data_IF_799465905890
#
_entry.id   IF_799465905890
#
_cell.length_a   1.000
_cell.length_b   1.000
_cell.length_c   1.000
_cell.angle_alpha   90.00
_cell.angle_beta   90.00
_cell.angle_gamma   90.00
#
_symmetry.space_group_name_H-M   'P 1'
#
loop_
_entity.id
_entity.type
_entity.pdbx_description
1 polymer ?
#
# COMPACT_ATOMS: atom_id res chain seq x y z
N UNK A 1 -28.20 -8.90 9.90
CA UNK A 1 -27.97 -8.68 8.56
C UNK A 1 -26.85 -7.96 8.19
N UNK A 2 -25.57 -7.88 7.95
CA UNK A 2 -24.77 -7.65 6.79
C UNK A 2 -24.47 -7.72 5.39
N UNK A 3 -24.03 -7.06 4.41
CA UNK A 3 -23.56 -6.78 3.04
C UNK A 3 -22.07 -6.54 2.85
N UNK A 4 -21.87 -7.26 1.97
CA UNK A 4 -20.15 -6.59 1.33
C UNK A 4 -20.57 -6.11 -0.04
N UNK A 5 -20.46 -4.57 -0.17
CA UNK A 5 -20.83 -4.15 -1.42
C UNK A 5 -19.87 -3.67 -1.82
N UNK A 6 -19.37 -3.58 -2.82
CA UNK A 6 -18.51 -2.77 -3.95
C UNK A 6 -19.01 -1.13 -3.99
N UNK A 7 -18.08 -0.15 -3.71
CA UNK A 7 -18.64 1.41 -3.64
C UNK A 7 -17.01 2.12 -4.27
N UNK A 8 -17.77 2.35 -5.44
CA UNK A 8 -16.63 3.52 -5.78
C UNK A 8 -15.52 2.71 -5.63
N UNK A 9 -15.19 1.40 -6.29
CA UNK A 9 -13.81 0.71 -6.87
C UNK A 9 -13.58 -0.11 -5.59
N UNK A 10 -14.10 -0.14 -4.09
CA UNK A 10 -13.74 -0.62 -3.30
C UNK A 10 -14.51 -1.53 -2.44
N UNK A 11 -14.19 -2.84 -2.07
CA UNK A 11 -15.52 -3.61 -1.13
C UNK A 11 -15.71 -3.25 0.29
N UNK A 12 -16.95 -2.88 0.85
CA UNK A 12 -16.82 -2.38 2.07
C UNK A 12 -18.02 -3.36 3.22
N UNK A 13 -17.57 -3.86 3.90
CA UNK A 13 -18.64 -4.23 4.55
C UNK A 13 -19.57 -3.37 5.08
N UNK A 14 -20.84 -3.35 4.97
CA UNK A 14 -21.68 -2.72 5.57
C UNK A 14 -22.96 -3.32 6.64
N UNK A 15 -23.73 -2.56 7.73
CA UNK A 15 -24.90 -3.13 8.34
C UNK A 15 -25.74 -1.72 8.00
N UNK A 16 -26.72 -2.00 8.37
CA UNK A 16 -28.06 -0.99 8.90
C UNK A 16 -27.79 -0.18 9.58
N UNK A 17 -28.01 1.64 9.10
CA UNK A 17 -27.78 2.44 10.20
C UNK A 17 -25.83 2.69 9.99
N UNK A 18 -25.22 2.18 9.65
CA UNK A 18 -24.07 2.17 9.50
C UNK A 18 -23.48 3.41 8.86
N UNK A 19 -22.55 4.22 8.79
CA UNK A 19 -21.82 5.66 8.50
C UNK A 19 -20.53 4.92 8.35
N UNK A 20 -20.29 4.88 6.87
CA UNK A 20 -19.25 4.38 6.23
C UNK A 20 -18.02 5.86 5.52
N UNK A 21 -17.27 5.80 5.60
CA UNK A 21 -16.86 6.92 4.55
C UNK A 21 -15.90 6.16 3.23
N UNK A 22 -16.52 6.68 1.89
CA UNK A 22 -16.28 6.12 0.43
C UNK A 22 -15.66 6.91 -0.48
N UNK A 23 -14.87 6.65 -1.18
CA UNK A 23 -14.31 7.55 -2.31
C UNK A 23 -15.54 8.45 -2.83
N UNK A 24 -15.11 9.64 -3.16
CA UNK A 24 -15.78 10.85 -3.68
C UNK A 24 -17.25 9.97 -4.75
N UNK A 25 -18.21 10.14 -4.02
CA UNK A 25 -19.42 10.03 -4.68
C UNK A 25 -20.07 11.88 -6.19
N UNK A 26 -20.53 11.42 -6.96
CA UNK A 26 -20.95 12.65 -7.86
C UNK A 26 -22.48 13.03 -7.62
N UNK A 27 -22.86 12.85 -6.25
CA UNK A 27 -24.04 13.34 -6.07
C UNK A 27 -23.91 14.45 -4.93
N UNK A 28 -24.74 15.25 -4.65
CA UNK A 28 -24.73 16.14 -3.47
C UNK A 28 -25.99 15.33 -2.59
N UNK A 29 -25.07 16.25 -1.59
CA UNK A 29 -25.32 16.24 -0.58
C UNK A 29 -26.83 16.07 0.54
N UNK A 30 -27.36 15.56 1.23
CA UNK A 30 -28.78 14.78 1.63
C UNK A 30 -28.95 14.19 0.71
N UNK A 31 -29.04 13.62 -0.53
CA UNK A 31 -29.55 12.67 -1.40
C UNK A 31 -29.39 10.87 -1.36
N UNK A 32 -30.50 10.57 -1.81
CA UNK A 32 -29.92 8.89 -1.50
C UNK A 32 -29.32 8.38 -2.83
N UNK A 33 -28.65 7.15 -2.86
CA UNK A 33 -28.12 6.54 -3.96
C UNK A 33 -28.34 4.86 -3.55
N UNK A 34 -28.66 4.43 -4.55
CA UNK A 34 -28.59 3.20 -4.72
C UNK A 34 -27.25 2.23 -5.24
N UNK A 35 -26.28 1.01 -4.53
CA UNK A 35 -25.57 0.63 -5.08
C UNK A 35 -26.25 -0.90 -5.62
N UNK A 36 -25.65 -1.65 -6.40
CA UNK A 36 -26.45 -2.78 -7.27
C UNK A 36 -25.57 -3.88 -6.98
N UNK A 37 -24.07 -3.64 -6.91
CA UNK A 37 -23.18 -4.25 -7.05
C UNK A 37 -23.03 -5.18 -5.48
N UNK A 38 -23.39 -5.46 -4.42
CA UNK A 38 -23.07 -6.50 -3.75
C UNK A 38 -22.62 -7.83 -3.55
N UNK A 39 -21.82 -8.30 -3.23
CA UNK A 39 -20.97 -9.54 -3.45
C UNK A 39 -21.18 -10.38 -2.65
N UNK A 40 -22.16 -10.21 -1.08
CA UNK A 40 -22.25 -11.40 0.05
C UNK A 40 -23.40 -10.61 0.82
N UNK A 41 -24.38 -11.30 1.46
CA UNK A 41 -25.24 -11.34 2.09
C UNK A 41 -25.64 -12.05 3.61
N UNK A 42 -25.36 -11.55 4.62
CA UNK A 42 -25.08 -12.29 5.86
C UNK A 42 -26.19 -11.87 6.77
N UNK A 43 -26.88 -12.67 6.87
CA UNK A 43 -28.20 -12.93 7.74
C UNK A 43 -28.29 -14.32 9.33
N UNK A 44 -26.86 -13.60 9.59
CA UNK A 44 -26.72 -14.16 10.94
C UNK A 44 -26.23 -15.79 10.61
N UNK A 45 -26.65 -16.80 10.67
CA UNK A 45 -26.19 -18.24 10.31
C UNK A 45 -26.17 -18.58 8.81
N UNK A 46 -27.27 -17.64 7.60
CA UNK A 46 -26.98 -17.47 6.55
C UNK A 46 -26.39 -16.87 5.78
N UNK A 47 -25.42 -17.47 4.77
CA UNK A 47 -24.70 -16.51 3.99
C UNK A 47 -25.35 -16.61 2.58
N UNK A 48 -25.52 -15.47 1.95
CA UNK A 48 -25.45 -15.94 0.84
C UNK A 48 -24.20 -14.80 -0.42
N UNK A 49 -23.80 -15.82 -1.14
CA UNK A 49 -22.43 -15.46 -1.85
C UNK A 49 -22.82 -15.24 -3.30
N UNK A 50 -22.79 -14.18 -4.00
CA UNK A 50 -22.90 -14.07 -5.33
C UNK A 50 -21.73 -14.31 -6.20
N UNK A 51 -21.63 -14.55 -7.32
CA UNK A 51 -21.26 -14.68 -8.39
C UNK A 51 -21.43 -14.49 -10.00
N UNK A 52 -20.30 -13.02 -9.76
CA UNK A 52 -19.69 -12.26 -9.00
C UNK A 52 -20.29 -11.47 -8.36
N UNK A 53 -21.73 -10.89 -8.19
CA UNK A 53 -22.83 -10.15 -7.54
C UNK A 53 -24.06 -10.97 -7.41
N UNK A 54 -24.97 -10.49 -6.29
CA UNK A 54 -26.01 -11.22 -5.80
C UNK A 54 -26.77 -10.47 -6.83
N UNK A 55 -27.77 -11.44 -8.17
CA UNK A 55 -28.80 -10.57 -8.73
C UNK A 55 -29.88 -10.05 -8.20
N UNK A 56 -29.99 -8.92 -7.96
CA UNK A 56 -31.59 -8.56 -7.66
C UNK A 56 -31.55 -7.76 -5.88
N UNK A 57 -30.43 -7.93 -5.33
CA UNK A 57 -30.09 -7.19 -4.28
C UNK A 57 -29.25 -5.77 -3.91
N UNK A 58 -29.90 -5.06 -3.76
CA UNK A 58 -29.50 -3.26 -3.57
C UNK A 58 -29.46 -3.04 -2.35
N UNK A 59 -28.55 -2.37 -1.99
CA UNK A 59 -28.05 -0.90 -1.17
C UNK A 59 -28.62 0.43 -1.39
N UNK A 60 -29.65 0.57 -0.66
CA UNK A 60 -29.80 1.81 -0.17
C UNK A 60 -29.29 2.68 0.74
N UNK A 61 -28.86 3.91 0.14
CA UNK A 61 -27.57 4.41 1.36
C UNK A 61 -28.33 6.45 0.80
N UNK A 62 -27.62 7.02 2.07
CA UNK A 62 -27.76 8.59 1.95
C UNK A 62 -26.51 9.10 2.62
N UNK A 63 -26.06 10.35 1.29
CA UNK A 63 -24.99 11.09 1.29
C UNK A 63 -25.28 11.69 2.47
N UNK A 64 -24.35 11.84 3.34
CA UNK A 64 -24.30 12.77 4.63
C UNK A 64 -23.40 14.13 4.54
N UNK A 65 -22.62 13.67 3.70
CA UNK A 65 -21.75 15.17 3.63
C UNK A 65 -20.17 14.83 3.08
N UNK A 66 -19.69 15.54 2.31
CA UNK A 66 -18.56 15.60 1.50
C UNK A 66 -17.36 16.10 2.45
N UNK A 67 -16.28 15.23 2.22
CA UNK A 67 -15.34 15.96 3.60
C UNK A 67 -14.16 15.25 2.79
N UNK A 68 -12.58 16.22 3.06
CA UNK A 68 -11.54 15.67 2.81
C UNK A 68 -11.23 15.03 4.37
N UNK A 69 -10.31 13.92 3.85
CA UNK A 69 -9.88 12.81 4.81
C UNK A 69 -8.13 13.61 5.22
N UNK A 70 -7.91 13.24 6.32
CA UNK A 70 -6.14 13.66 6.80
C UNK A 70 -5.26 14.01 5.79
N UNK A 71 -4.38 15.20 6.32
CA UNK A 71 -3.51 15.61 5.06
C UNK A 71 -2.16 14.60 4.95
N UNK A 72 -1.73 14.06 3.95
CA UNK A 72 -0.76 13.46 3.78
C UNK A 72 0.43 14.03 3.40
N UNK A 73 1.19 13.93 3.85
CA UNK A 73 2.36 14.60 3.21
C UNK A 73 3.45 13.57 2.49
N UNK A 74 3.87 14.10 1.13
CA UNK A 74 4.05 13.28 -0.03
C UNK A 74 5.35 14.47 0.09
N UNK A 75 6.67 13.52 0.65
CA UNK A 75 8.17 14.42 1.37
C UNK A 75 8.64 13.25 -0.22
N UNK A 76 9.62 13.92 -0.80
CA UNK A 76 10.72 13.26 -1.96
C UNK A 76 11.91 14.04 -1.54
N UNK A 77 13.06 13.09 -1.51
CA UNK A 77 14.09 13.92 -1.16
C UNK A 77 15.30 13.13 -1.94
N UNK A 78 16.13 13.38 -2.58
CA UNK A 78 17.71 13.19 -2.95
C UNK A 78 18.51 13.35 -2.58
N UNK A 79 19.73 12.45 -1.37
CA UNK A 79 21.18 12.74 -1.02
C UNK A 79 21.60 12.74 -1.88
N UNK A 80 22.38 14.88 -1.44
CA UNK A 80 23.65 15.06 -2.34
C UNK A 80 23.45 15.69 -3.23
N UNK A 81 22.08 15.93 -3.69
CA UNK A 81 21.64 16.26 -5.13
C UNK A 81 20.56 17.43 -4.69
N UNK A 82 20.79 18.22 -3.88
CA UNK A 82 19.72 18.88 -3.69
C UNK A 82 18.36 19.26 -4.09
N UNK A 83 17.78 17.95 -4.41
CA UNK A 83 16.49 17.76 -4.60
C UNK A 83 15.60 17.42 -3.46
N UNK A 84 14.75 18.38 -2.80
CA UNK A 84 13.88 18.26 -1.89
C UNK A 84 12.32 18.40 -2.82
N UNK A 85 11.49 17.79 -2.14
CA UNK A 85 9.78 18.05 -2.39
C UNK A 85 8.71 18.18 -1.83
N UNK A 86 7.90 18.73 -1.08
CA UNK A 86 7.56 18.93 0.04
C UNK A 86 5.45 19.32 -0.55
N UNK A 87 4.62 17.78 -0.73
CA UNK A 87 3.57 18.32 -1.54
C UNK A 87 2.51 17.87 -0.45
N UNK A 88 1.30 18.54 -0.25
CA UNK A 88 0.55 17.76 0.80
C UNK A 88 -0.77 17.35 -0.05
N UNK A 89 -1.40 16.47 0.26
CA UNK A 89 -2.07 15.27 -0.64
C UNK A 89 -3.49 15.48 0.64
N UNK A 90 -4.82 15.56 0.24
CA UNK A 90 -5.89 15.18 1.53
C UNK A 90 -7.34 14.52 -0.10
N UNK A 91 -7.38 12.93 0.40
CA UNK A 91 -8.40 12.44 -0.29
C UNK A 91 -9.49 12.86 0.15
N UNK A 92 -10.31 13.12 -1.27
CA UNK A 92 -11.66 13.70 -1.20
C UNK A 92 -12.80 12.44 -0.88
N UNK A 93 -14.04 12.41 -0.03
CA UNK A 93 -14.16 10.92 0.55
C UNK A 93 -15.94 11.95 0.74
N UNK A 94 -16.38 10.95 0.93
CA UNK A 94 -17.85 11.04 0.93
C UNK A 94 -18.44 10.48 2.11
N UNK A 95 -19.10 11.02 2.74
CA UNK A 95 -19.56 9.75 4.22
C UNK A 95 -21.32 9.50 3.68
N UNK A 96 -21.22 8.25 3.71
CA UNK A 96 -22.99 7.40 3.66
C UNK A 96 -23.54 7.05 4.98
N UNK A 97 -24.86 7.16 5.14
CA UNK A 97 -25.52 6.22 5.94
C UNK A 97 -25.85 5.39 5.26
N UNK A 98 -26.08 3.65 5.91
CA UNK A 98 -26.94 2.51 5.22
C UNK A 98 -28.05 2.61 5.91
N UNK A 99 -29.47 2.52 4.54
CA UNK A 99 -30.82 2.68 5.00
C UNK A 99 -30.98 1.69 5.09
N UNK A 100 -31.07 0.91 4.02
CA UNK A 100 -31.40 -0.60 3.46
C UNK A 100 -30.99 -1.77 3.05
N UNK A 101 -30.79 -2.69 2.94
CA UNK A 101 -30.38 -3.58 2.57
C UNK A 101 -31.43 -4.90 1.63
N UNK A 102 -31.60 -4.94 0.51
CA UNK A 102 -32.42 -5.77 0.13
C UNK A 102 -31.86 -6.91 -0.54
N UNK A 103 -32.40 -8.19 0.07
CA UNK A 103 -32.05 -9.15 -0.28
C UNK A 103 -32.05 -10.16 -1.08
N UNK A 104 -33.17 -9.55 -2.45
CA UNK A 104 -33.42 -10.30 -3.79
C UNK A 104 -34.91 -10.17 -3.90
N UNK A 105 -35.51 -9.23 -4.95
CA UNK A 105 -36.20 -8.73 -5.43
C UNK A 105 -36.93 -7.32 -4.95
N UNK A 106 -36.28 -6.62 -5.91
CA UNK A 106 -36.53 -5.25 -6.42
C UNK A 106 -36.65 -5.17 -7.85
N UNK A 107 -37.64 -5.52 -8.39
CA UNK A 107 -38.14 -4.74 -10.23
C UNK A 107 -37.55 -3.67 -10.28
N UNK A 108 -36.73 -2.96 -11.14
CA UNK A 108 -35.67 -1.75 -11.93
C UNK A 108 -37.28 -0.59 -11.78
N UNK A 109 -37.59 0.20 -10.62
CA UNK A 109 -38.43 1.33 -10.90
C UNK A 109 -37.54 2.64 -12.05
N UNK A 110 -37.96 2.34 -13.23
CA UNK A 110 -38.12 3.36 -14.50
C UNK A 110 -37.42 4.83 -14.18
N UNK A 111 -36.52 5.18 -14.66
CA UNK A 111 -35.80 6.44 -15.02
C UNK A 111 -36.98 7.25 -15.23
N UNK A 112 -37.17 8.30 -14.68
CA UNK A 112 -37.84 9.60 -15.14
C UNK A 112 -37.31 10.39 -15.29
N UNK A 113 -37.18 10.75 -17.24
CA UNK A 113 -37.03 12.06 -17.82
C UNK A 113 -37.09 13.12 -17.22
N UNK A 114 -36.40 14.26 -17.37
CA UNK A 114 -36.48 15.38 -16.91
C UNK A 114 -37.20 16.43 -18.26
N UNK A 115 -38.40 16.82 -17.68
CA UNK A 115 -38.69 17.65 -18.99
C UNK A 115 -37.74 19.09 -18.91
N UNK A 116 -37.13 18.77 -20.52
CA UNK A 116 -36.98 20.16 -21.20
C UNK A 116 -37.49 21.38 -20.36
N UNK A 117 -36.54 21.97 -19.82
CA UNK A 117 -36.80 23.88 -20.08
C UNK A 117 -36.50 24.60 -21.17
N UNK A 118 -36.90 25.30 -22.31
CA UNK A 118 -36.26 26.06 -23.34
C UNK A 118 -36.30 27.33 -22.80
N UNK A 119 -35.24 28.35 -23.68
CA UNK A 119 -34.70 29.31 -23.01
C UNK A 119 -35.38 30.54 -23.04
N UNK A 120 -34.92 31.93 -22.15
CA UNK A 120 -35.28 33.01 -22.74
C UNK A 120 -33.99 33.46 -21.99
N UNK A 121 -33.19 34.18 -22.59
CA UNK A 121 -32.33 34.84 -21.97
C UNK A 121 -32.09 36.31 -22.97
N UNK A 122 -31.86 37.62 -22.07
CA UNK A 122 -31.63 39.04 -22.18
C UNK A 122 -32.27 39.60 -21.59
N UNK A 123 -31.87 40.62 -20.84
CA UNK A 123 -31.53 41.80 -21.32
C UNK A 123 -29.91 42.58 -20.08
N UNK A 124 -28.81 43.01 -20.87
CA UNK A 124 -27.84 44.14 -20.69
C UNK A 124 -28.43 45.67 -19.68
N UNK A 125 -27.76 46.40 -18.84
CA UNK A 125 -26.91 47.40 -19.20
C UNK A 125 -26.08 47.03 -18.11
N UNK A 126 -24.45 47.19 -18.50
CA UNK A 126 -23.36 48.51 -18.81
C UNK A 126 -23.20 49.18 -17.14
N UNK A 127 -21.89 49.81 -17.36
CA UNK A 127 -20.94 50.32 -16.34
C UNK A 127 -20.70 51.89 -16.28
N UNK A 128 -20.33 52.84 -15.68
CA UNK A 128 -19.18 53.44 -16.11
C UNK A 128 -17.90 53.42 -14.83
N UNK A 129 -16.88 53.78 -15.82
CA UNK A 129 -15.68 53.65 -15.64
C UNK A 129 -15.34 55.18 -14.39
N UNK A 130 -14.52 55.36 -13.28
CA UNK A 130 -13.25 55.95 -13.17
C UNK A 130 -11.97 55.43 -12.43
N UNK A 131 -10.86 55.78 -12.87
CA UNK A 131 -9.54 56.12 -12.11
C UNK A 131 -9.43 57.50 -12.23
N UNK A 132 -7.87 57.84 -11.38
CA UNK A 132 -6.97 57.46 -11.73
C UNK A 132 -6.16 58.17 -10.38
N UNK A 133 -4.62 57.58 -10.58
CA UNK A 133 -3.22 57.94 -9.76
C UNK A 133 -3.04 58.05 -8.18
N UNK A 134 -1.78 58.64 -8.06
CA UNK A 134 -0.23 57.75 -8.04
C UNK A 134 0.36 58.27 -6.77
N UNK A 135 1.47 57.63 -6.46
CA UNK A 135 2.62 58.06 -5.55
C UNK A 135 2.29 57.63 -4.17
N UNK A 136 3.42 57.74 -3.41
CA UNK A 136 4.88 57.02 -3.07
C UNK A 136 5.60 57.28 -1.86
N UNK A 137 6.65 56.32 -1.50
CA UNK A 137 7.47 57.13 0.50
C UNK A 137 6.19 57.00 1.40
N UNK A 138 6.95 56.51 2.55
CA UNK A 138 8.50 56.26 3.14
C UNK A 138 8.26 55.35 4.50
N UNK A 139 9.22 54.65 4.50
CA UNK A 139 10.28 54.27 5.95
C UNK A 139 9.29 54.86 7.70
N UNK A 140 9.38 53.67 8.25
CA UNK A 140 9.95 53.75 9.56
C UNK A 140 9.87 52.48 10.70
N UNK A 141 11.17 52.38 10.71
CA UNK A 141 11.24 51.23 11.85
C UNK A 141 11.10 51.23 13.34
N UNK A 142 10.80 49.59 13.54
CA UNK A 142 10.62 49.93 15.78
C UNK A 142 10.36 48.38 15.37
N UNK A 143 11.46 48.03 16.50
CA UNK A 143 11.50 46.79 17.40
C UNK A 143 10.71 46.94 18.45
N UNK A 144 10.21 45.66 19.75
CA UNK A 144 11.41 45.01 20.65
C UNK A 144 10.87 43.98 20.61
N UNK A 145 11.37 42.51 20.58
CA UNK A 145 11.98 41.93 21.90
C UNK A 145 11.09 40.93 22.37
N UNK A 146 11.33 39.52 21.98
CA UNK A 146 11.78 38.46 23.40
C UNK A 146 10.62 38.53 23.91
N UNK A 147 10.08 37.87 24.70
CA UNK A 147 9.74 37.00 26.04
C UNK A 147 9.34 35.38 25.86
N UNK A 148 10.08 34.85 26.57
CA UNK A 148 10.51 33.10 26.49
C UNK A 148 10.04 33.12 28.21
N UNK A 149 9.01 32.21 27.89
CA UNK A 149 8.43 30.99 28.67
C UNK A 149 8.14 29.85 28.63
N UNK A 150 9.03 29.06 29.59
CA UNK A 150 9.14 27.54 29.80
C UNK A 150 7.79 27.36 30.79
N UNK A 151 7.06 26.08 30.75
CA UNK A 151 7.73 24.75 31.92
C UNK A 151 7.75 23.65 31.42
N UNK A 152 8.48 22.81 31.95
CA UNK A 152 8.66 21.52 32.84
C UNK A 152 7.72 20.71 32.04
N UNK A 153 9.01 19.51 31.76
CA UNK A 153 8.57 18.16 32.28
C UNK A 153 7.04 17.48 32.32
N UNK A 154 7.68 16.22 31.42
CA UNK A 154 7.57 14.73 31.57
C UNK A 154 8.62 13.97 30.75
N UNK A 155 9.62 13.44 31.26
CA UNK A 155 10.27 11.92 30.97
C UNK A 155 9.23 11.03 31.38
N UNK A 156 8.77 9.90 30.53
CA UNK A 156 8.83 8.76 31.02
C UNK A 156 8.50 7.88 29.52
N UNK A 157 8.94 6.98 29.11
CA UNK A 157 9.03 5.88 28.32
C UNK A 157 8.68 6.21 26.46
N UNK A 158 9.65 6.19 26.07
CA UNK A 158 9.92 5.59 24.48
C UNK A 158 10.18 4.44 24.34
N UNK A 159 10.02 3.36 24.35
CA UNK A 159 11.32 2.56 24.35
C UNK A 159 10.15 1.07 24.10
N UNK A 160 9.43 1.24 23.70
CA UNK A 160 8.30 -0.18 22.96
C UNK A 160 7.56 -0.24 22.39
N UNK A 161 7.52 0.83 21.07
CA UNK A 161 6.25 1.17 19.95
C UNK A 161 7.22 0.75 18.77
N UNK A 162 9.14 0.62 18.58
CA UNK A 162 9.66 0.41 17.39
C UNK A 162 9.58 -0.89 17.14
N UNK A 163 9.47 -2.12 17.79
CA UNK A 163 9.33 -3.58 17.49
C UNK A 163 8.53 -3.84 16.63
N UNK A 164 7.01 -3.16 16.65
CA UNK A 164 5.46 -3.69 15.58
C UNK A 164 5.91 -2.98 14.29
N UNK A 165 6.77 -2.56 13.79
CA UNK A 165 6.54 -2.31 12.23
C UNK A 165 7.55 -2.81 11.55
N UNK A 166 8.67 -3.39 12.29
CA UNK A 166 9.76 -4.16 11.06
C UNK A 166 9.08 -5.46 11.10
N UNK A 167 8.31 -6.02 11.72
CA UNK A 167 7.66 -7.72 11.43
C UNK A 167 6.51 -7.51 10.18
N UNK A 168 6.15 -6.55 9.61
CA UNK A 168 5.33 -6.38 8.50
C UNK A 168 6.18 -6.22 7.42
N UNK A 169 6.95 -6.01 7.08
CA UNK A 169 7.72 -5.70 5.76
C UNK A 169 8.53 -6.70 5.25
N UNK A 170 8.50 -8.01 5.81
CA UNK A 170 9.02 -9.02 5.58
C UNK A 170 8.09 -10.24 4.67
N UNK A 171 7.00 -9.68 4.53
CA UNK A 171 6.23 -10.40 3.30
C UNK A 171 5.89 -10.34 1.53
N UNK A 172 6.30 -9.10 1.28
CA UNK A 172 6.16 -9.00 0.36
C UNK A 172 7.39 -9.28 -0.79
N UNK A 173 8.00 -10.73 -1.13
CA UNK A 173 8.84 -10.86 -1.94
C UNK A 173 9.55 -12.49 -1.86
N UNK A 174 7.97 -13.05 -1.81
CA UNK A 174 7.86 -14.37 -2.17
C UNK A 174 8.06 -14.94 -3.75
N UNK A 175 9.68 -14.52 -4.05
CA UNK A 175 9.62 -15.32 -5.20
C UNK A 175 10.19 -16.74 -4.96
N UNK A 176 9.00 -17.55 -5.73
CA UNK A 176 8.85 -19.26 -4.86
C UNK A 176 10.72 -19.27 -5.76
N UNK A 177 11.29 -19.63 -4.93
CA UNK A 177 12.76 -20.16 -5.13
C UNK A 177 12.20 -21.83 -5.16
N UNK A 178 12.24 -22.58 -6.71
CA UNK A 178 12.08 -24.09 -7.02
C UNK A 178 13.33 -24.47 -5.94
N UNK A 179 13.48 -24.09 -4.56
CA UNK A 179 14.28 -24.88 -3.99
C UNK A 179 14.71 -26.07 -4.42
N UNK A 180 13.74 -27.30 -4.46
CA UNK A 180 13.55 -28.67 -4.62
C UNK A 180 14.39 -28.56 -5.93
N UNK A 181 14.21 -28.30 -7.32
CA UNK A 181 14.63 -28.09 -7.90
C UNK A 181 16.26 -27.92 -8.10
N UNK A 182 17.06 -27.25 -7.48
CA UNK A 182 18.14 -27.00 -6.89
C UNK A 182 18.96 -28.16 -6.49
N UNK A 183 18.20 -28.72 -4.93
CA UNK A 183 18.20 -29.60 -4.41
C UNK A 183 18.22 -30.89 -4.77
N UNK A 184 17.62 -31.86 -6.13
CA UNK A 184 17.60 -32.74 -6.60
C UNK A 184 19.31 -32.80 -7.78
N UNK A 185 19.85 -31.23 -8.06
CA UNK A 185 20.52 -31.32 -8.97
C UNK A 185 22.39 -31.21 -8.10
N UNK A 186 22.36 -30.77 -6.88
CA UNK A 186 23.29 -30.70 -5.98
C UNK A 186 23.33 -31.87 -5.09
N UNK A 187 22.46 -32.46 -4.63
CA UNK A 187 22.05 -33.31 -3.47
C UNK A 187 21.76 -32.42 -2.37
N UNK A 188 21.28 -33.70 -1.08
CA UNK A 188 20.69 -33.30 0.12
C UNK A 188 21.88 -33.82 1.61
N UNK A 189 21.86 -32.66 2.12
CA UNK A 189 23.08 -33.38 2.84
C UNK A 189 22.25 -32.57 4.63
N UNK A 190 22.70 -33.44 5.48
CA UNK A 190 22.17 -33.04 6.98
C UNK A 190 23.19 -32.26 7.72
N UNK A 191 22.21 -31.48 8.58
CA UNK A 191 23.42 -30.46 9.27
C UNK A 191 24.36 -30.70 9.93
N UNK A 192 24.10 -31.72 10.38
CA UNK A 192 25.12 -32.33 11.05
C UNK A 192 26.36 -32.54 10.52
N UNK A 193 26.73 -32.62 9.42
CA UNK A 193 27.81 -32.81 8.51
C UNK A 193 28.19 -31.61 7.60
N UNK A 194 27.61 -30.12 8.46
CA UNK A 194 28.02 -28.68 7.33
C UNK A 194 29.08 -28.80 7.74
N UNK A 195 29.97 -28.57 6.33
CA UNK A 195 31.34 -27.56 6.44
C UNK A 195 30.97 -26.11 7.04
N UNK A 196 32.57 -26.01 6.97
CA UNK A 196 32.05 -24.31 7.63
C UNK A 196 32.62 -23.35 6.14
N UNK A 197 31.49 -23.24 5.22
CA UNK A 197 31.68 -22.62 3.84
C UNK A 197 31.58 -21.06 4.19
N UNK A 198 31.98 -20.42 5.68
CA UNK A 198 33.05 -19.20 5.55
C UNK A 198 34.80 -19.05 4.58
N UNK A 199 34.86 -20.31 4.40
CA UNK A 199 36.72 -20.80 3.65
C UNK A 199 36.20 -20.74 2.52
N UNK A 200 35.22 -20.37 1.91
CA UNK A 200 35.19 -19.96 0.74
C UNK A 200 34.91 -18.17 0.57
N UNK A 201 36.22 -17.83 -0.23
CA UNK A 201 35.97 -16.40 -0.65
C UNK A 201 34.74 -15.88 -1.00
N UNK A 202 34.17 -15.04 -0.94
CA UNK A 202 32.77 -14.85 -0.71
C UNK A 202 31.46 -14.47 -0.06
N UNK A 203 31.82 -15.87 0.17
CA UNK A 203 30.95 -16.64 1.25
C UNK A 203 31.10 -15.85 2.83
N UNK A 204 30.62 -14.74 3.31
CA UNK A 204 30.64 -14.56 4.84
C UNK A 204 29.17 -15.14 5.43
N UNK A 205 29.15 -14.55 7.20
CA UNK A 205 28.50 -15.14 7.70
C UNK A 205 26.82 -15.67 7.14
N UNK A 206 26.77 -14.29 6.98
CA UNK A 206 25.15 -13.90 5.90
C UNK A 206 24.81 -14.74 5.01
N UNK A 207 25.73 -15.26 4.12
CA UNK A 207 25.66 -15.58 3.26
C UNK A 207 25.32 -17.36 3.65
N UNK A 208 26.62 -17.80 4.64
CA UNK A 208 26.43 -18.73 4.92
C UNK A 208 24.86 -19.24 5.59
N UNK A 209 24.53 -18.34 6.87
CA UNK A 209 22.91 -18.77 7.08
C UNK A 209 22.32 -18.69 6.17
N UNK A 210 21.91 -18.03 4.88
CA UNK A 210 21.08 -18.30 3.90
C UNK A 210 21.34 -19.43 3.15
N UNK A 211 22.73 -20.27 2.92
CA UNK A 211 22.45 -21.14 1.97
C UNK A 211 22.16 -22.22 2.66
N UNK A 212 22.43 -22.50 4.33
CA UNK A 212 21.98 -23.16 5.56
C UNK A 212 20.15 -23.47 5.26
N UNK A 213 19.69 -22.08 5.30
CA UNK A 213 18.28 -21.98 5.08
C UNK A 213 17.71 -22.74 3.73
N UNK A 214 18.47 -22.81 3.14
CA UNK A 214 18.32 -23.26 1.20
C UNK A 214 18.32 -24.96 1.46
N UNK A 215 18.84 -25.29 2.70
CA UNK A 215 19.38 -27.17 2.57
C UNK A 215 21.39 -27.00 2.08
N UNK A 216 21.78 -25.62 1.48
CA UNK A 216 22.98 -26.10 1.50
C UNK A 216 24.35 -26.01 2.55
N UNK A 217 24.56 -27.35 2.66
CA UNK A 217 25.59 -27.06 3.76
C UNK A 217 27.16 -27.98 3.62
N UNK A 218 27.10 -28.58 2.75
CA UNK A 218 28.59 -28.99 2.33
C UNK A 218 29.27 -28.10 1.37
N UNK A 219 30.51 -28.18 1.03
CA UNK A 219 31.35 -27.91 -0.10
C UNK A 219 31.13 -28.98 -1.16
N UNK A 220 30.66 -30.47 -1.07
CA UNK A 220 29.95 -31.20 -1.91
C UNK A 220 29.26 -30.85 -2.83
N UNK A 221 28.03 -29.70 -1.98
CA UNK A 221 26.86 -29.32 -2.75
C UNK A 221 27.29 -28.35 -3.53
N UNK A 222 28.32 -27.33 -2.90
CA UNK A 222 28.69 -26.13 -3.82
C UNK A 222 29.70 -27.14 -5.19
N UNK A 223 30.28 -27.35 -4.94
CA UNK A 223 31.21 -28.19 -6.16
C UNK A 223 30.45 -28.92 -7.51
N UNK A 224 28.98 -29.24 -6.93
CA UNK A 224 27.92 -29.58 -8.20
C UNK A 224 27.35 -28.60 -8.21
N UNK A 225 27.09 -27.37 -8.36
CA UNK A 225 26.45 -26.32 -8.78
C UNK A 225 26.45 -26.42 -10.21
N UNK A 226 25.84 -26.22 -10.82
CA UNK A 226 25.39 -25.78 -12.31
C UNK A 226 25.10 -24.23 -12.63
N UNK A 227 25.62 -24.09 -14.23
CA UNK A 227 24.86 -22.70 -14.61
C UNK A 227 23.59 -22.59 -14.25
N UNK A 228 22.77 -23.12 -14.11
CA UNK A 228 20.95 -23.16 -13.85
C UNK A 228 21.11 -22.85 -12.25
N UNK A 229 21.60 -23.82 -11.96
CA UNK A 229 21.44 -23.54 -10.40
C UNK A 229 22.04 -22.13 -9.48
N UNK A 230 22.96 -21.81 -10.37
CA UNK A 230 23.79 -19.87 -10.09
C UNK A 230 22.29 -19.21 -10.31
N UNK A 231 21.35 -19.64 -11.73
CA UNK A 231 20.75 -18.21 -11.88
C UNK A 231 19.63 -18.85 -10.62
N UNK A 232 19.42 -19.82 -10.63
CA UNK A 232 17.83 -19.75 -8.93
C UNK A 232 18.60 -19.18 -7.97
N UNK A 233 20.07 -19.64 -7.19
CA UNK A 233 20.37 -18.92 -6.04
C UNK A 233 20.49 -17.51 -6.34
N UNK A 234 20.57 -16.80 -7.80
CA UNK A 234 20.49 -15.13 -7.59
C UNK A 234 19.19 -14.53 -7.48
N UNK A 235 18.51 -15.44 -7.05
CA UNK A 235 16.91 -14.94 -6.26
C UNK A 235 17.03 -14.20 -4.85
N UNK A 236 17.95 -14.87 -4.36
CA UNK A 236 18.25 -14.49 -3.07
C UNK A 236 18.66 -13.16 -3.04
N UNK A 237 18.10 -12.16 -2.04
CA UNK A 237 18.95 -11.03 -2.01
C UNK A 237 20.12 -10.81 -1.69
N UNK A 238 21.14 -10.21 -2.14
CA UNK A 238 22.25 -10.04 -2.33
C UNK A 238 23.61 -10.92 -2.78
N UNK A 239 22.70 -12.44 -3.19
CA UNK A 239 24.28 -13.54 -4.03
C UNK A 239 23.61 -13.41 -5.11
N UNK A 240 24.34 -12.83 -5.89
CA UNK A 240 23.92 -12.62 -7.44
C UNK A 240 25.25 -13.90 -8.07
N UNK A 241 24.62 -13.88 -9.41
CA UNK A 241 25.10 -14.94 -10.04
C UNK A 241 26.43 -14.73 -10.29
N UNK A 242 26.52 -13.27 -10.68
CA UNK A 242 28.36 -12.27 -11.29
C UNK A 242 28.98 -13.05 -10.06
N UNK A 243 28.47 -12.81 -8.65
CA UNK A 243 29.46 -12.70 -7.84
C UNK A 243 29.79 -14.41 -7.46
N UNK A 244 29.34 -15.64 -7.70
CA UNK A 244 29.13 -16.93 -7.35
C UNK A 244 30.32 -17.39 -8.53
N UNK A 245 29.97 -17.01 -9.73
CA UNK A 245 31.08 -16.86 -10.92
C UNK A 245 32.53 -16.04 -10.37
N UNK A 246 32.43 -15.33 -10.08
CA UNK A 246 33.44 -14.26 -9.89
C UNK A 246 34.48 -14.18 -8.81
N UNK A 247 33.50 -14.79 -7.72
CA UNK A 247 34.79 -15.80 -6.34
C UNK A 247 34.88 -16.69 -6.59
N UNK A 248 34.86 -17.59 -7.41
CA UNK A 248 34.90 -18.83 -8.35
C UNK A 248 34.77 -20.06 -7.21
N UNK A 249 33.30 -19.52 -6.42
CA UNK A 249 32.98 -20.58 -5.60
C UNK A 249 33.23 -22.16 -5.68
N UNK A 250 32.79 -22.79 -7.02
CA UNK A 250 32.53 -23.99 -7.52
C UNK A 250 34.19 -24.50 -7.50
N UNK A 251 34.87 -23.57 -7.84
CA UNK A 251 36.47 -24.14 -8.08
C UNK A 251 36.91 -24.05 -6.55
N UNK A 252 36.58 -23.26 -5.83
CA UNK A 252 37.26 -23.44 -4.05
C UNK A 252 36.76 -24.62 -3.41
N UNK A 253 35.60 -24.75 -3.48
CA UNK A 253 34.96 -25.52 -2.95
C UNK A 253 35.01 -27.03 -3.37
N UNK A 254 35.64 -27.30 -4.61
CA UNK A 254 36.57 -28.68 -5.08
C UNK A 254 38.10 -28.53 -4.68
N UNK A 255 38.60 -27.46 -4.45
CA UNK A 255 39.95 -27.38 -3.31
C UNK A 255 39.54 -27.74 -2.09
N UNK A 256 38.69 -27.20 -1.53
CA UNK A 256 38.61 -27.31 -0.49
C UNK A 256 38.61 -29.00 0.09
N UNK A 257 37.81 -29.80 -0.80
CA UNK A 257 37.61 -31.02 -0.83
C UNK A 257 38.61 -32.14 -0.83
N UNK A 258 39.52 -31.70 -2.03
CA UNK A 258 40.75 -32.19 -1.85
C UNK A 258 41.41 -32.05 -0.81
N UNK A 259 41.87 -31.16 0.27
CA UNK A 259 41.99 -31.01 1.18
C UNK A 259 41.44 -31.61 2.92
N UNK A 260 40.15 -32.00 2.36
CA UNK A 260 39.56 -33.00 3.65
C UNK A 260 39.65 -33.71 3.45
#
# INVERSE_FOLDING_TARGET
MYAIVEIAGQQVKVAKDQKVFVNRLPVEEGKTVSFDNVLLIGDGDKITIGAPAIDGAQIGAKVVKHLKGDKVIVFKKKRRKGFRKKNGHRQYLSEIVIESIVASGATPAKKEEAKKAAPKKETKPAAPKAEPKKETATKAEAKPETKKAAPSNKEVEVSENLVTRAEHRAEDAHVEINIDKVLHSIGTALKSDADDLKLINGIGPVYEEKLNELGIYTFEQISKLKAADREELSAIDGITRDKIEGDEWVKQAKELLKNK
#
